data_IF_836212322919
#
_entry.id   IF_836212322919
#
_cell.length_a   1.000
_cell.length_b   1.000
_cell.length_c   1.000
_cell.angle_alpha   90.00
_cell.angle_beta   90.00
_cell.angle_gamma   90.00
#
_symmetry.space_group_name_H-M   'P 1'
#
loop_
_entity.id
_entity.type
_entity.pdbx_description
1 polymer ?
#
# COMPACT_ATOMS: atom_id res chain seq x y z
N UNK A 1 -0.31 -7.77 -18.76
CA UNK A 1 1.03 -6.90 -19.35
C UNK A 1 2.17 -7.89 -20.52
N UNK A 2 2.93 -7.41 -21.16
CA UNK A 2 3.88 -7.57 -22.11
C UNK A 2 4.56 -8.86 -21.50
N UNK A 3 4.76 -9.45 -23.07
CA UNK A 3 5.94 -10.82 -22.54
C UNK A 3 7.10 -9.81 -22.13
N UNK A 4 7.82 -8.71 -22.05
CA UNK A 4 8.65 -8.18 -21.15
C UNK A 4 8.66 -7.92 -20.15
N UNK A 5 7.34 -7.42 -19.73
CA UNK A 5 7.16 -6.97 -18.34
C UNK A 5 7.25 -8.64 -17.43
N UNK A 6 6.28 -9.92 -18.36
CA UNK A 6 6.67 -11.17 -17.29
C UNK A 6 8.20 -11.19 -17.25
N UNK A 7 9.02 -11.66 -18.64
CA UNK A 7 10.56 -12.05 -18.59
C UNK A 7 11.21 -10.92 -17.48
N UNK A 8 10.85 -9.27 -17.14
CA UNK A 8 11.39 -8.61 -15.95
C UNK A 8 11.44 -9.33 -14.80
N UNK A 9 10.07 -9.35 -14.32
CA UNK A 9 9.25 -10.33 -13.08
C UNK A 9 10.49 -11.39 -12.77
N UNK A 10 10.72 -12.34 -13.95
CA UNK A 10 11.19 -13.27 -13.56
C UNK A 10 12.46 -13.09 -13.34
N UNK A 11 12.99 -12.22 -14.36
CA UNK A 11 14.42 -11.89 -13.59
C UNK A 11 14.83 -11.74 -12.55
N UNK A 12 13.62 -10.11 -12.03
CA UNK A 12 13.66 -10.15 -10.41
C UNK A 12 13.43 -11.43 -9.34
N UNK A 13 12.47 -12.14 -9.55
CA UNK A 13 12.53 -13.04 -8.95
C UNK A 13 13.57 -14.23 -8.57
N UNK A 14 14.32 -14.55 -9.85
CA UNK A 14 15.91 -15.20 -10.06
C UNK A 14 16.97 -14.10 -9.49
N UNK A 15 16.61 -13.37 -8.59
CA UNK A 15 17.48 -12.08 -8.17
C UNK A 15 18.43 -11.79 -9.32
N UNK A 16 18.02 -11.41 -10.88
CA UNK A 16 19.01 -11.17 -11.88
C UNK A 16 18.51 -9.82 -11.78
N UNK A 17 19.27 -8.97 -10.89
CA UNK A 17 18.56 -7.44 -10.77
C UNK A 17 18.66 -6.54 -11.99
N UNK A 18 19.83 -6.71 -12.38
CA UNK A 18 21.00 -5.79 -13.62
C UNK A 18 20.05 -6.39 -15.11
N UNK A 19 19.91 -7.69 -14.72
CA UNK A 19 18.61 -7.95 -16.23
C UNK A 19 17.28 -7.56 -15.85
N UNK A 20 16.63 -7.66 -14.94
CA UNK A 20 15.55 -6.96 -14.36
C UNK A 20 15.06 -5.53 -14.87
N UNK A 21 15.44 -4.62 -13.98
CA UNK A 21 16.30 -3.26 -14.34
C UNK A 21 16.23 -2.89 -15.67
N UNK A 22 17.21 -3.33 -16.20
CA UNK A 22 17.12 -2.89 -18.03
C UNK A 22 16.08 -3.37 -18.42
N UNK A 23 15.27 -3.85 -18.13
CA UNK A 23 13.63 -4.37 -19.12
C UNK A 23 12.97 -3.78 -18.32
N UNK A 24 12.90 -3.40 -17.30
CA UNK A 24 11.97 -2.26 -16.95
C UNK A 24 12.32 -1.04 -17.31
N UNK A 25 13.30 -0.38 -17.41
CA UNK A 25 13.58 0.86 -17.72
C UNK A 25 13.79 0.90 -19.54
N UNK A 26 13.30 -0.23 -20.12
CA UNK A 26 13.25 -0.53 -21.88
C UNK A 26 11.53 -0.14 -21.56
N UNK A 27 10.76 -0.21 -20.99
CA UNK A 27 9.30 -0.58 -20.68
C UNK A 27 9.08 1.03 -20.55
N UNK A 28 9.59 1.61 -19.68
CA UNK A 28 9.08 3.38 -19.37
C UNK A 28 9.07 3.91 -20.52
N UNK A 29 9.82 3.55 -22.02
CA UNK A 29 9.64 4.41 -23.21
C UNK A 29 8.03 4.27 -23.78
N UNK A 30 7.33 2.89 -23.16
CA UNK A 30 6.33 2.49 -24.06
C UNK A 30 5.09 3.20 -23.87
N UNK A 31 4.71 4.01 -22.60
CA UNK A 31 3.60 4.94 -22.28
C UNK A 31 3.62 5.07 -20.62
N UNK A 32 2.84 5.98 -20.12
CA UNK A 32 2.81 6.63 -19.21
C UNK A 32 2.45 5.25 -18.17
N UNK A 33 1.78 3.97 -18.35
CA UNK A 33 1.08 2.98 -17.59
C UNK A 33 2.19 2.28 -17.26
N UNK A 34 2.98 1.81 -18.38
CA UNK A 34 4.32 1.01 -18.86
C UNK A 34 5.51 1.83 -17.50
N UNK A 35 5.74 3.13 -17.59
CA UNK A 35 6.60 3.13 -16.79
C UNK A 35 6.25 3.63 -15.23
N UNK A 36 4.87 3.77 -14.67
CA UNK A 36 4.47 4.01 -13.34
C UNK A 36 4.89 2.02 -12.87
N UNK A 37 4.35 1.25 -13.48
CA UNK A 37 4.53 -0.04 -13.27
C UNK A 37 6.25 -0.36 -13.46
N UNK A 38 6.70 0.07 -14.05
CA UNK A 38 8.01 -0.25 -14.01
C UNK A 38 8.99 0.48 -13.19
N UNK A 39 8.85 1.64 -12.76
CA UNK A 39 9.28 2.52 -11.52
C UNK A 39 9.12 1.82 -10.48
N UNK A 40 8.20 1.14 -10.31
CA UNK A 40 7.50 0.82 -8.98
C UNK A 40 8.26 -1.18 -8.33
N UNK A 41 8.39 -1.31 -9.66
CA UNK A 41 9.41 -2.63 -9.73
C UNK A 41 10.38 -2.45 -9.58
N UNK A 42 11.18 -1.51 -10.10
CA UNK A 42 12.64 -1.02 -9.87
C UNK A 42 12.70 -0.53 -8.77
N UNK A 43 12.04 0.20 -7.80
CA UNK A 43 11.81 0.94 -6.61
C UNK A 43 12.35 -0.84 -5.74
N UNK A 44 10.95 -1.73 -6.03
CA UNK A 44 11.31 -2.57 -4.72
C UNK A 44 12.75 -3.54 -5.25
N UNK A 45 13.27 -3.53 -6.48
CA UNK A 45 14.72 -4.10 -6.60
C UNK A 45 15.83 -3.27 -5.86
N UNK A 46 15.47 -2.03 -5.89
CA UNK A 46 16.63 -1.36 -5.23
C UNK A 46 16.35 -1.18 -3.78
N UNK A 47 14.80 -1.12 -2.99
CA UNK A 47 14.78 -1.41 -1.57
C UNK A 47 15.91 -2.90 -1.22
N UNK A 48 15.52 -4.10 -2.15
CA UNK A 48 16.06 -5.31 -2.23
C UNK A 48 18.07 -5.13 -1.97
N UNK A 49 18.41 -4.69 -3.29
CA UNK A 49 20.21 -4.27 -3.41
C UNK A 49 20.69 -3.29 -2.54
N UNK A 50 19.36 -2.50 -1.89
CA UNK A 50 20.49 -0.78 -1.75
C UNK A 50 19.63 -0.79 0.21
N UNK A 51 18.78 -1.08 0.18
CA UNK A 51 18.04 -0.72 1.70
C UNK A 51 16.79 0.45 1.35
N UNK A 52 16.46 0.94 2.57
CA UNK A 52 15.46 2.09 2.49
C UNK A 52 15.60 2.94 1.63
N UNK A 53 16.69 3.42 1.64
CA UNK A 53 16.93 5.09 1.93
C UNK A 53 17.34 5.27 0.01
N UNK A 54 17.56 4.27 -0.57
CA UNK A 54 17.56 4.49 -1.96
C UNK A 54 16.57 4.30 -3.06
N UNK A 55 15.66 3.48 -2.73
CA UNK A 55 14.12 2.73 -3.01
C UNK A 55 13.42 3.72 -3.85
N UNK A 56 12.86 4.67 -3.18
CA UNK A 56 11.35 5.68 -3.61
C UNK A 56 11.92 6.58 -4.21
N UNK A 57 13.02 7.07 -4.45
CA UNK A 57 13.94 8.09 -5.11
C UNK A 57 13.06 8.37 -6.59
N UNK A 58 13.42 7.12 -6.99
CA UNK A 58 13.02 6.97 -8.35
C UNK A 58 11.34 6.90 -8.87
N UNK A 59 10.49 6.49 -7.79
CA UNK A 59 9.67 6.07 -7.89
C UNK A 59 8.80 7.60 -7.64
N UNK A 60 9.36 8.24 -6.42
CA UNK A 60 8.59 9.64 -6.23
C UNK A 60 9.00 10.58 -7.11
N UNK A 61 10.01 10.22 -8.40
CA UNK A 61 10.45 11.41 -9.46
C UNK A 61 9.13 10.71 -10.59
N UNK A 62 9.08 9.58 -10.47
CA UNK A 62 8.04 9.19 -11.58
C UNK A 62 6.24 9.84 -11.24
N UNK A 63 6.14 9.39 -9.97
CA UNK A 63 4.61 9.66 -9.72
C UNK A 63 4.90 11.42 -9.84
N UNK A 64 5.69 12.22 -9.42
CA UNK A 64 5.69 13.58 -9.37
C UNK A 64 5.89 14.45 -10.86
N UNK A 65 6.06 13.46 -11.81
CA UNK A 65 5.44 13.79 -13.40
C UNK A 65 4.02 13.92 -13.60
N UNK A 66 3.42 12.73 -13.00
CA UNK A 66 2.12 12.87 -12.83
C UNK A 66 1.13 14.42 -12.70
N UNK A 67 1.00 14.56 -14.25
CA UNK A 67 0.25 16.18 -14.28
C UNK A 67 -0.95 16.02 -13.11
N UNK A 68 -1.76 15.07 -13.11
CA UNK A 68 -3.14 15.16 -12.31
C UNK A 68 -2.91 13.73 -11.47
N UNK A 69 -2.34 13.26 -10.22
CA UNK A 69 -2.75 11.85 -10.06
C UNK A 69 -3.91 12.16 -9.12
N UNK A 70 -4.48 10.69 -9.73
CA UNK A 70 -5.79 10.69 -9.23
C UNK A 70 -5.54 9.80 -7.53
N UNK A 71 -6.97 9.33 -7.45
CA UNK A 71 -7.38 8.50 -6.05
C UNK A 71 -6.49 7.21 -6.23
N UNK A 72 -6.61 6.71 -7.42
CA UNK A 72 -5.96 5.49 -7.78
C UNK A 72 -4.41 5.20 -7.90
N UNK A 73 -3.65 6.43 -7.98
CA UNK A 73 -2.59 6.76 -7.99
C UNK A 73 -2.36 6.60 -6.37
N UNK A 74 -2.87 7.72 -5.79
CA UNK A 74 -2.34 7.66 -4.37
C UNK A 74 -2.25 6.16 -3.70
N UNK A 75 -3.23 5.57 -4.11
CA UNK A 75 -3.58 4.16 -3.19
C UNK A 75 -2.44 3.17 -3.67
N UNK A 76 -2.21 3.10 -5.00
CA UNK A 76 -1.11 2.02 -5.41
C UNK A 76 0.43 2.58 -4.86
N UNK A 77 0.00 3.93 -4.72
CA UNK A 77 1.82 4.55 -4.12
C UNK A 77 1.76 4.12 -2.20
N UNK A 78 0.44 4.35 -1.81
CA UNK A 78 0.53 4.15 -0.41
C UNK A 78 0.72 2.50 -0.33
N UNK A 79 0.06 1.59 -1.11
CA UNK A 79 0.53 0.09 -0.74
C UNK A 79 2.13 -0.28 -0.99
N UNK A 80 2.38 0.67 -2.37
CA UNK A 80 3.99 0.13 -2.21
C UNK A 80 4.60 0.87 -0.72
N UNK A 81 4.86 2.06 -0.13
CA UNK A 81 4.87 1.97 1.12
C UNK A 81 4.66 1.15 2.60
N UNK A 82 3.59 0.99 2.40
CA UNK A 82 2.91 0.20 3.47
C UNK A 82 3.46 -1.16 3.85
N UNK A 83 3.62 -1.89 1.82
CA UNK A 83 4.12 -3.51 1.61
C UNK A 83 5.65 -2.93 2.06
N UNK A 84 5.96 -1.85 1.97
CA UNK A 84 7.98 -1.88 2.27
C UNK A 84 8.27 -1.48 3.67
N UNK A 85 6.88 -0.79 4.56
CA UNK A 85 7.34 -0.66 5.82
C UNK A 85 7.60 0.79 6.13
N UNK A 86 7.44 1.60 5.27
CA UNK A 86 7.17 3.48 4.87
C UNK A 86 5.66 3.63 5.69
N UNK A 87 5.59 3.54 6.92
CA UNK A 87 4.13 3.71 7.43
C UNK A 87 3.89 5.24 7.54
N UNK A 88 4.61 6.73 7.87
CA UNK A 88 4.45 7.42 7.41
C UNK A 88 3.93 7.73 6.15
N UNK A 89 4.45 7.85 5.28
CA UNK A 89 4.63 7.85 3.74
C UNK A 89 3.44 6.84 3.45
N UNK A 90 3.19 5.84 4.02
CA UNK A 90 1.90 5.53 3.35
C UNK A 90 0.38 5.59 3.51
N UNK A 91 0.44 6.44 5.15
CA UNK A 91 -0.94 6.96 5.87
C UNK A 91 -1.08 8.11 4.97
N UNK A 92 0.27 9.22 4.84
CA UNK A 92 -0.18 10.32 3.67
C UNK A 92 -0.56 10.10 2.22
N UNK A 93 -0.15 9.00 1.80
CA UNK A 93 -0.76 8.78 0.32
C UNK A 93 -2.17 8.09 0.65
N UNK A 94 -2.50 7.09 1.24
CA UNK A 94 -4.20 6.54 1.78
C UNK A 94 -5.06 7.83 2.40
N UNK A 95 -4.37 8.42 2.82
CA UNK A 95 -5.13 9.92 2.70
C UNK A 95 -5.54 10.48 1.66
N UNK A 96 -4.51 10.85 0.77
CA UNK A 96 -4.88 11.87 0.02
C UNK A 96 -5.65 10.84 -1.24
N UNK A 97 -5.63 9.12 -1.24
CA UNK A 97 -6.51 8.93 -1.82
C UNK A 97 -7.94 8.61 -0.94
N UNK A 98 -7.89 9.24 -0.04
CA UNK A 98 -9.49 8.97 0.73
C UNK A 98 -10.23 10.11 -0.09
N UNK A 99 -9.01 11.33 0.36
CA UNK A 99 -9.83 12.69 -0.27
C UNK A 99 -10.07 12.64 -2.08
N UNK A 100 -9.64 11.86 -2.65
CA UNK A 100 -9.69 11.90 -4.19
C UNK A 100 -10.97 10.54 -4.74
N UNK A 101 -11.32 9.87 -4.03
CA UNK A 101 -12.39 8.67 -3.82
C UNK A 101 -13.39 9.27 -3.58
N UNK A 102 -14.46 8.50 -4.07
CA UNK A 102 -16.56 8.76 -3.26
C UNK A 102 -16.30 8.01 -2.33
N UNK A 103 -17.16 8.81 -1.13
CA UNK A 103 -17.56 7.90 0.20
C UNK A 103 -18.18 6.28 -0.16
N UNK A 104 -19.25 6.08 -1.28
CA UNK A 104 -18.97 5.03 -1.40
C UNK A 104 -18.73 3.93 -2.07
N UNK A 105 -17.82 4.52 -2.59
CA UNK A 105 -16.85 3.59 -3.55
C UNK A 105 -16.20 2.16 -2.79
N UNK A 106 -16.15 0.72 -3.42
CA UNK A 106 -15.52 -0.34 -2.96
C UNK A 106 -14.43 -0.25 -2.47
N UNK A 107 -13.50 0.70 -2.35
CA UNK A 107 -12.37 0.28 -2.62
C UNK A 107 -12.17 1.04 -1.03
N UNK A 108 -13.20 2.07 -0.70
CA UNK A 108 -13.31 3.07 0.52
C UNK A 108 -12.49 2.08 2.11
N UNK A 109 -13.21 0.93 2.09
CA UNK A 109 -12.89 -0.05 3.64
C UNK A 109 -11.88 -0.56 3.38
N UNK A 110 -11.14 -1.07 2.42
CA UNK A 110 -10.38 -1.48 2.20
C UNK A 110 -8.82 -0.35 2.53
N UNK A 111 -9.17 0.83 1.58
CA UNK A 111 -7.97 1.93 1.92
C UNK A 111 -8.19 2.19 3.73
N UNK A 112 -9.06 2.52 4.22
CA UNK A 112 -8.72 2.34 5.52
C UNK A 112 -8.49 1.45 6.92
N UNK A 113 -9.02 -0.15 6.25
CA UNK A 113 -8.15 -0.95 7.00
C UNK A 113 -6.71 -1.15 7.06
N UNK A 114 -6.02 -0.82 5.58
CA UNK A 114 -4.96 -0.68 5.57
C UNK A 114 -3.98 0.44 5.96
N UNK A 115 -4.92 1.52 5.73
CA UNK A 115 -4.12 2.84 6.78
C UNK A 115 -4.43 3.02 8.05
N UNK A 116 -5.15 2.50 8.39
CA UNK A 116 -5.68 1.87 10.29
C UNK A 116 -4.66 0.72 10.62
N UNK A 117 -4.02 -0.16 9.85
CA UNK A 117 -2.84 -0.97 9.82
C UNK A 117 -1.16 -0.36 10.17
N UNK A 118 -1.39 0.77 9.42
CA UNK A 118 0.05 1.75 8.94
C UNK A 118 -0.05 2.33 10.85
N UNK A 119 -1.19 2.99 10.68
CA UNK A 119 -1.19 4.03 11.98
C UNK A 119 -0.33 3.20 13.31
N UNK A 120 -1.56 2.02 13.17
CA UNK A 120 -1.33 0.71 14.46
C UNK A 120 0.37 0.67 14.22
N UNK A 121 1.01 0.14 13.46
CA UNK A 121 2.58 -0.27 13.49
C UNK A 121 3.68 0.83 13.55
N UNK A 122 3.43 2.27 13.69
CA UNK A 122 3.51 3.60 14.33
C UNK A 122 3.45 3.96 16.11
N UNK A 123 2.21 2.84 16.25
CA UNK A 123 2.19 3.11 17.39
C UNK A 123 0.54 3.95 17.88
N UNK A 124 0.12 4.77 17.14
CA UNK A 124 -1.21 5.68 16.84
C UNK A 124 -2.23 4.61 17.08
N UNK A 125 -2.67 4.09 18.18
CA UNK A 125 -3.70 3.47 18.05
C UNK A 125 -5.19 4.12 17.71
N UNK A 126 -5.34 5.03 18.37
CA UNK A 126 -6.48 6.12 18.63
C UNK A 126 -6.85 5.93 17.13
N UNK A 127 -5.92 6.65 16.05
CA UNK A 127 -6.40 6.83 14.22
C UNK A 127 -6.42 5.52 14.02
N UNK A 128 -6.01 4.28 14.52
CA UNK A 128 -6.00 3.25 13.93
C UNK A 128 -7.70 2.79 14.10
N UNK A 129 -7.60 2.35 15.35
CA UNK A 129 -8.89 1.87 15.93
C UNK A 129 -10.08 2.38 15.03
N UNK A 130 -9.80 4.02 14.89
CA UNK A 130 -10.92 4.79 13.89
C UNK A 130 -11.12 4.45 12.58
N UNK A 131 -10.43 4.16 12.11
CA UNK A 131 -10.17 3.87 10.55
C UNK A 131 -10.63 2.53 10.32
N UNK A 132 -10.37 1.45 11.20
CA UNK A 132 -10.37 0.29 11.59
C UNK A 132 -12.03 0.21 11.46
N UNK A 133 -12.59 0.38 13.07
CA UNK A 133 -14.29 0.85 12.39
C UNK A 133 -15.05 1.16 11.77
N UNK A 134 -14.34 2.47 11.17
CA UNK A 134 -15.20 3.25 9.78
C UNK A 134 -15.03 1.97 8.82
N UNK A 135 -14.36 0.81 8.72
CA UNK A 135 -13.77 0.48 7.52
C UNK A 135 -14.98 -0.66 7.85
N UNK A 136 -14.82 -0.95 8.77
CA UNK A 136 -16.43 -2.21 9.50
C UNK A 136 -17.57 -1.51 9.57
N UNK A 137 -17.86 -0.42 9.32
CA UNK A 137 -19.13 0.63 9.44
C UNK A 137 -19.52 0.13 8.13
N UNK A 138 -18.99 0.40 7.22
CA UNK A 138 -19.10 0.83 5.81
C UNK A 138 -18.98 -0.81 5.35
N UNK A 139 -18.26 -1.64 5.53
CA UNK A 139 -18.63 -3.19 5.06
C UNK A 139 -18.12 -4.02 6.14
N UNK A 140 -19.13 -4.58 7.09
CA UNK A 140 -19.75 -5.02 7.78
C UNK A 140 -18.61 -6.30 8.14
N UNK A 141 -18.99 -7.21 7.02
CA UNK A 141 -18.08 -8.97 7.04
C UNK A 141 -16.90 -8.84 6.05
N UNK A 142 -15.78 -8.45 7.14
CA UNK A 142 -14.50 -8.12 6.88
C UNK A 142 -13.58 -9.42 8.07
N UNK A 143 -13.32 -10.51 7.66
CA UNK A 143 -12.95 -11.26 9.34
C UNK A 143 -11.74 -11.16 9.21
N UNK A 144 -10.89 -10.34 8.77
CA UNK A 144 -9.57 -9.98 9.17
C UNK A 144 -9.47 -8.82 9.78
N UNK A 145 -10.45 -7.83 9.59
CA UNK A 145 -10.53 -6.78 10.03
C UNK A 145 -11.09 -6.54 11.40
N UNK A 146 -11.90 -7.52 11.18
CA UNK A 146 -12.68 -7.96 12.75
C UNK A 146 -11.95 -8.54 13.78
N UNK A 147 -10.77 -9.68 13.64
CA UNK A 147 -9.85 -10.60 14.18
C UNK A 147 -8.73 -9.58 14.30
N UNK A 148 -8.40 -8.53 13.94
CA UNK A 148 -7.31 -7.65 14.00
C UNK A 148 -7.58 -6.29 15.20
N UNK A 149 -9.03 -6.20 15.06
CA UNK A 149 -9.74 -5.15 16.05
C UNK A 149 -10.02 -6.00 17.05
N UNK A 150 -10.58 -7.27 17.36
CA UNK A 150 -10.76 -7.94 18.84
C UNK A 150 -9.18 -8.10 19.14
N UNK A 151 -8.22 -8.72 18.52
CA UNK A 151 -6.96 -9.34 19.31
C UNK A 151 -6.29 -8.07 19.68
N UNK A 152 -6.49 -6.72 19.35
CA UNK A 152 -6.15 -5.59 19.95
C UNK A 152 -6.65 -5.12 21.29
N UNK A 153 -7.71 -5.16 20.69
CA UNK A 153 -8.42 -4.61 22.24
C UNK A 153 -8.51 -5.79 23.41
N UNK A 154 -8.10 -6.87 22.91
CA UNK A 154 -7.89 -8.24 23.98
C UNK A 154 -6.74 -7.70 24.34
N UNK A 155 -5.39 -7.61 23.75
CA UNK A 155 -4.12 -7.19 24.06
C UNK A 155 -3.78 -6.23 24.68
N UNK A 156 -5.22 -5.20 24.45
CA UNK A 156 -4.85 -3.55 25.26
C UNK A 156 -5.78 -3.78 26.47
N UNK A 157 -6.30 -4.91 26.90
CA UNK A 157 -6.92 -5.01 27.93
C UNK A 157 -9.02 -3.78 27.69
N UNK A 158 -8.89 -3.30 26.54
CA UNK A 158 -10.08 -2.26 26.50
C UNK A 158 -11.34 -3.46 25.44
N UNK A 159 -12.59 -3.10 26.16
CA UNK A 159 -13.39 -3.61 25.01
C UNK A 159 -13.54 -4.81 24.97
N UNK A 160 -13.38 -5.55 26.04
CA UNK A 160 -13.21 -6.90 26.18
C UNK A 160 -14.33 -7.97 25.44
N UNK A 161 -15.44 -7.18 25.73
CA UNK A 161 -16.70 -8.41 25.40
C UNK A 161 -17.13 -7.88 23.84
N UNK A 162 -17.00 -7.01 23.45
CA UNK A 162 -16.94 -6.86 22.20
C UNK A 162 -16.27 -7.75 21.46
N UNK A 163 -14.55 -7.96 21.75
CA UNK A 163 -13.48 -8.01 20.99
C UNK A 163 -13.74 -9.52 21.13
N UNK A 164 -14.42 -10.51 21.76
CA UNK A 164 -14.27 -11.62 22.18
C UNK A 164 -16.11 -12.14 21.26
N UNK A 165 -17.31 -10.80 20.69
CA UNK A 165 -17.86 -11.14 20.19
C UNK A 165 -17.47 -11.13 19.01
N UNK A 166 -16.88 -10.44 18.54
CA UNK A 166 -16.22 -10.47 16.70
C UNK A 166 -15.48 -11.53 16.66
N UNK A 167 -15.10 -12.61 17.70
CA UNK A 167 -14.40 -13.88 17.64
C UNK A 167 -14.84 -14.39 17.03
N UNK A 168 -16.55 -14.82 17.43
CA UNK A 168 -17.30 -15.50 17.45
C UNK A 168 -17.53 -16.35 15.90
#
# INVERSE_FOLDING_TARGET
LTNKALLAENYHYQKKYKLSKNIYESLKSIGFVYSWYASKNIAAILLEENGKEYSTIGLEKEFNLLSNPNFEHHYELANFYKDNEFYEKSIKYYSLALKGIEKDHFLVPKILDRRGTSFERLGNWENAEKDLMESLKILPDQPHVLNYLAYSWIDKGINLDEGLEMLK
#
